data_IF_014995424783
#
_entry.id   IF_014995424783
#
_cell.length_a   1.000
_cell.length_b   1.000
_cell.length_c   1.000
_cell.angle_alpha   90.00
_cell.angle_beta   90.00
_cell.angle_gamma   90.00
#
_symmetry.space_group_name_H-M   'P 1'
#
loop_
_entity.id
_entity.type
_entity.pdbx_description
1 polymer ?
#
# COMPACT_ATOMS: atom_id res chain seq x y z
N UNK A 1 3.70 9.54 5.60
CA UNK A 1 3.48 10.58 6.28
C UNK A 1 3.67 11.82 5.93
N UNK A 2 3.24 12.83 6.29
CA UNK A 2 3.45 13.93 5.16
C UNK A 2 3.00 15.29 6.82
N UNK A 3 3.70 16.48 6.55
CA UNK A 3 3.75 17.55 7.35
C UNK A 3 3.28 18.91 6.60
N UNK A 4 2.36 19.18 6.31
CA UNK A 4 1.81 20.54 5.41
C UNK A 4 2.53 21.66 5.70
N UNK A 5 2.77 22.27 7.01
CA UNK A 5 3.46 23.48 7.00
C UNK A 5 4.73 23.17 6.65
N UNK A 6 5.48 22.01 6.56
CA UNK A 6 6.76 22.05 6.29
C UNK A 6 6.95 21.25 4.70
N UNK A 7 5.97 21.12 4.32
CA UNK A 7 6.09 20.76 2.59
C UNK A 7 6.54 19.01 2.32
N UNK A 8 6.68 18.63 3.53
CA UNK A 8 7.39 17.17 3.49
C UNK A 8 7.13 16.20 3.99
N UNK A 9 7.33 14.96 2.86
CA UNK A 9 6.32 13.64 2.75
C UNK A 9 7.78 12.84 3.34
N UNK A 10 7.01 11.52 4.29
CA UNK A 10 8.07 10.52 4.93
C UNK A 10 7.36 9.75 4.01
N UNK A 11 8.04 8.52 3.06
CA UNK A 11 7.60 7.73 2.52
C UNK A 11 8.84 6.26 3.03
N UNK A 12 8.23 5.60 4.01
CA UNK A 12 9.20 4.37 4.93
C UNK A 12 8.36 3.53 4.98
N UNK A 13 9.07 2.35 5.14
CA UNK A 13 8.33 0.79 5.29
C UNK A 13 7.94 0.80 6.59
N UNK A 14 6.58 0.12 7.20
CA UNK A 14 6.24 -0.23 8.31
C UNK A 14 6.61 -0.90 9.23
N UNK A 15 7.79 -0.89 9.26
CA UNK A 15 8.65 -2.01 9.98
C UNK A 15 9.43 -1.67 11.14
N UNK A 16 10.00 -2.32 12.17
CA UNK A 16 11.01 -2.07 13.15
C UNK A 16 11.38 -3.40 13.75
N UNK A 17 12.80 -2.92 14.32
CA UNK A 17 14.04 -3.98 14.73
C UNK A 17 14.23 -3.45 16.43
N UNK A 18 14.17 -4.27 16.91
CA UNK A 18 13.83 -4.45 18.08
C UNK A 18 14.79 -5.51 18.65
N UNK A 19 16.11 -5.44 19.79
CA UNK A 19 16.71 -6.25 20.55
C UNK A 19 16.08 -6.36 21.64
N UNK A 20 16.77 -7.64 22.28
CA UNK A 20 16.05 -7.96 23.56
C UNK A 20 14.69 -7.82 23.99
N UNK A 21 13.74 -7.40 22.97
CA UNK A 21 12.66 -7.27 23.41
C UNK A 21 12.47 -5.94 24.00
N UNK A 22 12.86 -4.72 24.32
CA UNK A 22 13.36 -3.47 24.29
C UNK A 22 13.75 -2.41 23.79
N UNK A 23 14.95 -2.98 22.92
CA UNK A 23 15.92 -1.68 22.59
C UNK A 23 15.88 -1.80 21.29
N UNK A 24 15.06 -0.76 20.87
CA UNK A 24 15.02 -0.24 19.32
C UNK A 24 16.24 0.13 18.66
N UNK A 25 16.84 -1.19 17.62
CA UNK A 25 17.81 -0.70 16.96
C UNK A 25 17.65 -0.07 15.89
N UNK A 26 16.10 -0.14 14.63
CA UNK A 26 15.97 0.48 13.53
C UNK A 26 14.60 0.78 13.37
N UNK A 27 13.77 1.12 12.18
CA UNK A 27 12.82 1.46 11.89
C UNK A 27 13.18 1.83 10.30
N UNK A 28 11.64 1.69 10.29
CA UNK A 28 11.61 2.14 8.35
C UNK A 28 12.33 1.59 7.08
N UNK A 29 12.55 2.17 6.51
CA UNK A 29 13.83 1.25 5.23
C UNK A 29 15.24 0.79 6.40
N UNK A 30 15.96 1.33 6.88
CA UNK A 30 16.86 1.02 8.11
C UNK A 30 16.37 -0.37 8.87
N UNK A 31 15.49 -0.77 9.46
CA UNK A 31 15.18 -1.64 9.82
C UNK A 31 14.53 -2.51 8.63
N UNK A 32 13.91 -2.78 7.76
CA UNK A 32 14.23 -3.36 6.65
C UNK A 32 15.67 -3.92 5.77
N UNK A 33 16.32 -3.25 5.89
CA UNK A 33 17.68 -3.59 5.76
C UNK A 33 18.19 -5.01 6.33
N UNK A 34 17.29 -5.16 8.16
CA UNK A 34 17.77 -6.36 8.64
C UNK A 34 16.61 -7.34 8.41
N UNK A 35 15.65 -7.05 8.22
CA UNK A 35 14.83 -8.14 7.80
C UNK A 35 15.31 -9.18 6.77
N UNK A 36 14.99 -10.88 7.13
CA UNK A 36 15.39 -11.78 7.20
C UNK A 36 17.11 -12.11 6.91
N UNK A 37 18.16 -11.05 7.77
CA UNK A 37 18.56 -11.18 8.11
C UNK A 37 19.29 -11.01 9.64
N UNK A 38 18.31 -10.71 10.29
CA UNK A 38 18.43 -10.24 12.11
C UNK A 38 18.93 -12.19 12.42
N UNK A 39 19.99 -11.60 13.36
CA UNK A 39 19.82 -13.10 14.37
C UNK A 39 18.74 -13.06 15.26
N UNK A 40 18.45 -14.05 16.03
CA UNK A 40 17.37 -14.50 16.64
C UNK A 40 17.11 -13.69 18.11
N UNK A 41 17.78 -12.88 18.31
CA UNK A 41 17.97 -12.00 20.28
C UNK A 41 17.17 -10.43 19.22
N UNK A 42 16.46 -10.70 17.58
CA UNK A 42 16.61 -9.17 17.19
C UNK A 42 15.45 -10.06 16.34
N UNK A 43 14.42 -8.68 17.15
CA UNK A 43 13.21 -9.10 16.48
C UNK A 43 13.02 -7.78 15.12
N UNK A 44 12.52 -8.55 13.89
CA UNK A 44 11.80 -7.55 12.90
C UNK A 44 10.85 -7.74 12.55
N UNK A 45 9.82 -6.67 12.92
CA UNK A 45 8.74 -7.17 12.33
C UNK A 45 7.69 -6.26 12.00
N UNK A 46 6.48 -6.75 11.19
CA UNK A 46 5.59 -5.09 10.83
C UNK A 46 4.36 -5.21 11.74
N UNK A 47 4.54 -4.08 12.19
CA UNK A 47 3.20 -3.54 13.28
C UNK A 47 1.76 -3.36 12.11
N UNK A 48 1.93 -3.15 11.01
CA UNK A 48 0.26 -3.03 10.35
C UNK A 48 0.66 -4.14 9.73
N UNK A 49 -0.32 -4.85 9.56
CA UNK A 49 -0.32 -5.72 8.36
C UNK A 49 -1.87 -6.04 7.92
N UNK A 50 -2.10 -5.86 6.37
CA UNK A 50 -3.34 -6.40 5.80
C UNK A 50 -4.29 -4.77 6.09
N UNK A 51 -3.48 -3.96 5.88
CA UNK A 51 -4.65 -3.09 6.34
C UNK A 51 -4.62 -2.51 8.10
N UNK A 52 -4.65 -2.94 8.37
CA UNK A 52 -4.88 -3.33 10.09
C UNK A 52 -3.76 -3.18 11.11
N UNK A 53 -3.81 -2.54 12.47
CA UNK A 53 -3.14 -2.50 13.38
C UNK A 53 -2.83 -3.79 14.29
N UNK A 54 -1.90 -4.70 13.63
CA UNK A 54 -1.41 -6.34 14.56
C UNK A 54 -0.53 -5.53 16.03
N UNK A 55 0.09 -4.86 15.97
CA UNK A 55 0.88 -4.63 17.08
C UNK A 55 0.51 -3.19 17.74
N UNK A 56 -0.14 -2.62 18.51
CA UNK A 56 -0.02 -1.71 18.78
C UNK A 56 1.04 -0.51 19.47
N UNK A 57 1.49 -1.48 20.29
CA UNK A 57 2.70 -1.01 21.05
C UNK A 57 3.61 -0.26 19.80
N UNK A 58 4.47 -1.48 19.35
CA UNK A 58 5.10 -1.49 17.98
C UNK A 58 4.93 -0.23 17.47
N UNK A 59 3.76 0.61 16.72
CA UNK A 59 3.08 1.12 16.10
C UNK A 59 3.36 1.99 16.52
N UNK A 60 2.88 2.04 17.84
CA UNK A 60 3.25 3.95 18.53
C UNK A 60 4.16 4.10 18.63
N UNK A 61 5.15 3.21 18.77
CA UNK A 61 6.92 3.49 18.82
C UNK A 61 6.98 4.11 17.48
N UNK A 62 6.74 2.95 16.71
CA UNK A 62 7.06 3.67 15.01
C UNK A 62 6.44 5.31 14.71
N UNK A 63 5.03 5.10 15.13
CA UNK A 63 4.69 6.58 14.74
C UNK A 63 5.17 7.81 15.70
N UNK A 64 5.83 7.45 16.91
CA UNK A 64 6.77 8.54 17.37
C UNK A 64 8.33 8.79 16.53
N UNK A 65 8.78 7.63 16.31
CA UNK A 65 10.17 7.42 15.62
C UNK A 65 9.69 8.23 13.97
N UNK A 66 8.94 8.36 13.56
CA UNK A 66 8.76 8.93 11.93
C UNK A 66 8.21 10.20 12.37
N UNK A 67 7.44 10.70 13.57
CA UNK A 67 7.36 11.91 14.18
C UNK A 67 8.58 12.77 14.12
N UNK A 68 9.51 12.63 15.40
CA UNK A 68 10.61 12.54 15.52
C UNK A 68 11.31 13.18 14.35
N UNK A 69 11.37 12.34 13.31
CA UNK A 69 12.10 12.53 11.90
C UNK A 69 11.84 13.20 11.08
N UNK A 70 9.87 13.53 11.33
CA UNK A 70 9.52 14.71 10.72
C UNK A 70 9.82 15.76 11.01
N UNK A 71 10.11 16.36 12.39
CA UNK A 71 9.94 17.50 12.86
C UNK A 71 11.97 17.40 13.60
N UNK A 72 12.64 16.93 12.46
CA UNK A 72 14.28 17.09 12.43
C UNK A 72 14.50 16.74 14.19
N UNK A 73 14.10 16.51 14.80
CA UNK A 73 14.17 15.75 16.25
C UNK A 73 14.15 17.16 17.54
N UNK A 74 13.43 18.14 16.84
CA UNK A 74 12.99 19.19 17.81
C UNK A 74 11.92 18.81 18.90
N UNK A 75 11.83 19.18 19.85
CA UNK A 75 10.78 18.94 20.72
C UNK A 75 8.94 19.60 20.29
N UNK A 76 8.31 18.75 20.29
CA UNK A 76 7.09 19.22 20.02
C UNK A 76 6.44 19.68 20.76
N UNK A 77 5.77 21.08 20.20
CA UNK A 77 5.51 21.80 21.56
C UNK A 77 3.42 21.45 21.51
N UNK A 78 3.06 20.81 21.05
CA UNK A 78 1.76 20.04 21.22
C UNK A 78 0.61 21.08 20.43
N UNK A 79 0.42 21.06 18.98
CA UNK A 79 -0.95 21.60 18.43
C UNK A 79 -0.99 21.19 17.57
N UNK A 80 -0.91 19.66 16.92
CA UNK A 80 -1.03 19.71 15.84
C UNK A 80 -2.59 18.77 15.57
N UNK A 81 -2.90 19.05 14.46
CA UNK A 81 -4.23 17.98 13.93
C UNK A 81 -3.31 17.03 13.34
N UNK A 82 -4.21 15.86 13.40
CA UNK A 82 -3.88 14.84 12.42
C UNK A 82 -4.81 14.21 11.62
N UNK A 83 -4.53 13.61 10.66
CA UNK A 83 -5.54 13.42 9.51
C UNK A 83 -4.72 11.62 9.35
N UNK A 84 -5.44 10.46 9.42
CA UNK A 84 -5.36 9.11 9.49
C UNK A 84 -6.08 8.66 7.85
N UNK A 85 -5.76 8.33 6.87
CA UNK A 85 -6.14 7.34 5.98
C UNK A 85 -6.41 6.23 6.59
N UNK A 86 -7.69 5.31 6.70
CA UNK A 86 -7.47 4.07 6.77
C UNK A 86 -8.62 3.28 6.13
N UNK A 87 -8.41 2.26 5.77
CA UNK A 87 -8.79 1.46 5.25
C UNK A 87 -10.39 1.19 5.11
N UNK A 88 -11.75 1.10 3.62
CA UNK A 88 -12.92 0.90 4.00
C UNK A 88 -13.32 -0.31 4.34
N UNK A 89 -12.29 -1.64 4.24
CA UNK A 89 -13.02 -2.83 4.94
C UNK A 89 -12.41 -3.40 6.07
N UNK A 90 -12.22 -2.62 6.87
CA UNK A 90 -11.95 -2.93 8.76
C UNK A 90 -13.42 -2.67 9.48
N UNK A 91 -13.01 -2.87 10.55
CA UNK A 91 -14.20 -2.93 11.60
C UNK A 91 -14.38 -1.57 12.36
N UNK A 92 -15.16 -1.43 13.08
CA UNK A 92 -15.57 -0.06 14.02
C UNK A 92 -14.32 -0.18 15.08
N UNK A 93 -14.02 -1.41 15.87
CA UNK A 93 -12.95 -1.55 16.11
C UNK A 93 -11.87 -1.38 16.22
N UNK A 94 -11.48 -2.05 14.99
CA UNK A 94 -9.77 -1.45 14.26
C UNK A 94 -10.10 0.09 13.47
N UNK A 95 -10.92 0.74 13.36
CA UNK A 95 -11.10 1.99 12.87
C UNK A 95 -10.82 2.85 14.55
N UNK A 96 -11.26 2.24 15.38
CA UNK A 96 -11.05 3.05 16.57
C UNK A 96 -9.71 2.57 16.90
N UNK A 97 -9.08 1.64 16.41
CA UNK A 97 -7.46 1.48 16.91
C UNK A 97 -6.30 2.48 16.07
N UNK A 98 -6.82 2.79 15.30
CA UNK A 98 -6.36 4.17 14.64
C UNK A 98 -6.32 5.08 14.77
N UNK A 99 -7.52 5.64 15.83
CA UNK A 99 -7.80 7.27 16.58
C UNK A 99 -6.68 6.72 18.07
N UNK A 100 -6.83 5.54 18.64
CA UNK A 100 -6.42 5.53 19.77
C UNK A 100 -4.63 5.54 19.75
N UNK A 101 -4.26 5.01 18.48
CA UNK A 101 -2.87 5.10 17.98
C UNK A 101 -2.62 6.24 18.17
N UNK A 102 -3.34 7.39 17.94
CA UNK A 102 -2.54 8.76 18.36
C UNK A 102 -2.96 9.00 19.59
N UNK A 103 -4.03 9.20 19.79
CA UNK A 103 -4.81 9.46 21.15
C UNK A 103 -3.95 8.93 22.38
N UNK A 104 -3.52 7.84 22.72
CA UNK A 104 -2.77 7.17 23.43
C UNK A 104 -0.81 7.08 23.34
N UNK A 105 -0.89 8.22 22.08
CA UNK A 105 0.58 7.93 21.90
C UNK A 105 1.08 9.25 23.12
N UNK A 106 2.58 8.65 23.03
CA UNK A 106 2.99 10.25 23.37
C UNK A 106 2.96 11.85 22.71
N UNK A 107 2.62 11.85 21.37
CA UNK A 107 2.53 12.82 20.59
C UNK A 107 0.82 13.46 21.38
N UNK A 108 1.28 14.60 21.50
CA UNK A 108 0.12 15.84 22.05
C UNK A 108 -0.68 15.63 20.40
N UNK A 109 -1.52 15.39 20.60
CA UNK A 109 -2.56 15.65 19.22
C UNK A 109 -3.45 16.95 19.36
N UNK A 110 -3.78 17.65 19.14
CA UNK A 110 -4.84 19.02 19.18
C UNK A 110 -6.36 18.46 18.60
N UNK A 111 -6.61 17.43 17.50
CA UNK A 111 -7.28 16.80 16.92
C UNK A 111 -6.59 15.55 15.90
N UNK A 112 -8.06 14.80 15.83
CA UNK A 112 -7.92 13.70 15.41
C UNK A 112 -8.81 12.96 14.42
N UNK A 113 -8.52 13.15 13.14
CA UNK A 113 -9.04 12.87 12.33
C UNK A 113 -9.36 12.17 11.24
N UNK A 114 -10.23 10.63 11.45
CA UNK A 114 -10.34 9.42 10.78
C UNK A 114 -10.48 10.05 8.66
N UNK A 115 -10.20 9.75 8.25
CA UNK A 115 -10.26 9.83 6.21
C UNK A 115 -10.26 8.73 5.75
N UNK A 116 -11.48 8.16 5.21
CA UNK A 116 -11.46 6.85 4.56
C UNK A 116 -9.93 7.01 3.62
N UNK A 117 -9.65 5.95 3.53
CA UNK A 117 -8.66 6.03 2.50
C UNK A 117 -8.45 6.42 0.84
N UNK A 118 -9.90 5.82 0.10
CA UNK A 118 -10.04 6.01 -1.17
C UNK A 118 -10.37 7.10 -1.58
N UNK A 119 -11.14 7.88 -0.35
CA UNK A 119 -11.44 9.46 -0.54
C UNK A 119 -10.19 10.49 -1.09
N UNK A 120 -9.11 9.90 0.30
CA UNK A 120 -8.03 10.84 0.33
C UNK A 120 -7.01 10.67 -1.05
N UNK A 121 -7.04 9.11 -1.55
CA UNK A 121 -6.61 8.41 -2.75
C UNK A 121 -6.99 9.35 -3.84
N UNK A 122 -8.10 9.58 -4.13
CA UNK A 122 -8.70 10.24 -5.36
C UNK A 122 -8.53 11.75 -5.39
N UNK A 123 -8.21 12.13 -4.44
CA UNK A 123 -7.96 14.00 -4.01
C UNK A 123 -6.51 13.93 -4.66
N UNK A 124 -5.96 12.98 -3.81
CA UNK A 124 -4.10 12.62 -4.10
C UNK A 124 -3.92 12.80 -5.59
N UNK A 125 -5.35 11.90 -6.34
CA UNK A 125 -5.04 12.05 -8.16
C UNK A 125 -5.41 12.84 -8.52
N UNK A 126 -5.64 14.09 -7.52
CA UNK A 126 -6.34 15.39 -8.42
C UNK A 126 -7.84 15.46 -9.24
N UNK A 127 -8.59 14.16 -8.53
CA UNK A 127 -9.55 14.12 -9.04
C UNK A 127 -10.70 14.87 -8.03
N UNK A 128 -11.81 15.47 -8.33
CA UNK A 128 -12.75 16.16 -7.55
C UNK A 128 -13.75 15.70 -7.19
N UNK A 129 -13.90 14.89 -6.30
CA UNK A 129 -14.83 14.20 -5.36
C UNK A 129 -16.25 14.93 -4.81
N UNK A 130 -16.22 16.00 -5.12
CA UNK A 130 -17.48 16.75 -4.54
C UNK A 130 -18.57 16.39 -5.33
N UNK A 131 -17.85 16.39 -6.70
CA UNK A 131 -19.15 16.09 -7.67
C UNK A 131 -20.26 14.89 -7.68
N UNK A 132 -21.11 15.37 -8.76
CA UNK A 132 -21.57 14.17 -8.85
C UNK A 132 -21.76 13.08 -10.08
N UNK A 133 -20.35 12.41 -9.56
CA UNK A 133 -19.71 11.51 -10.88
C UNK A 133 -18.98 10.13 -10.34
N UNK A 134 -19.54 9.10 -10.84
CA UNK A 134 -18.74 8.11 -11.14
C UNK A 134 -16.92 8.15 -11.23
N UNK A 135 -16.41 7.93 -9.80
CA UNK A 135 -14.67 7.75 -9.64
C UNK A 135 -14.38 6.29 -9.24
N UNK A 136 -14.20 5.93 -10.10
CA UNK A 136 -13.47 4.22 -9.95
C UNK A 136 -11.67 4.49 -9.32
N UNK A 137 -11.52 4.42 -8.01
CA UNK A 137 -10.59 3.79 -7.97
C UNK A 137 -9.85 2.55 -7.47
N UNK A 138 -8.66 2.00 -7.73
CA UNK A 138 -8.33 0.83 -7.28
C UNK A 138 -6.68 1.52 -6.95
N UNK A 139 -6.35 1.05 -5.76
CA UNK A 139 -5.14 1.05 -5.21
C UNK A 139 -4.90 -0.13 -4.95
N UNK A 140 -3.37 -0.50 -5.36
CA UNK A 140 -2.99 -1.71 -5.76
C UNK A 140 -1.60 -1.66 -4.52
N UNK A 141 -1.42 -1.90 -3.60
CA UNK A 141 -0.23 -1.77 -2.27
C UNK A 141 0.40 -2.71 -1.93
N UNK A 142 1.28 -3.04 -0.96
CA UNK A 142 2.07 -3.75 -0.41
C UNK A 142 1.19 -5.03 -0.19
N UNK A 143 0.26 -5.33 0.50
CA UNK A 143 -0.52 -6.48 1.17
C UNK A 143 -1.52 -6.38 0.54
N UNK A 144 -2.69 -5.29 0.16
CA UNK A 144 -3.80 -5.37 -0.26
C UNK A 144 -4.14 -4.75 -1.43
N UNK A 145 -5.35 -4.63 -1.83
CA UNK A 145 -5.70 -4.07 -2.93
C UNK A 145 -7.14 -3.62 -2.56
N UNK A 146 -7.33 -2.35 -2.64
CA UNK A 146 -8.49 -2.01 -1.95
C UNK A 146 -9.36 -1.24 -3.45
N UNK A 147 -10.43 -1.00 -3.72
CA UNK A 147 -11.32 -0.98 -4.97
C UNK A 147 -12.46 -0.38 -4.57
N UNK A 148 -12.57 0.75 -4.71
CA UNK A 148 -13.54 1.59 -4.57
C UNK A 148 -14.46 2.42 -5.59
N UNK A 149 -15.87 2.51 -5.76
CA UNK A 149 -16.79 4.47 -6.52
C UNK A 149 -16.97 5.03 -5.40
N UNK A 150 -16.50 6.26 -6.01
CA UNK A 150 -16.84 7.45 -4.83
C UNK A 150 -18.17 8.14 -5.96
N UNK A 151 -18.71 8.90 -5.56
CA UNK A 151 -19.61 9.73 -5.64
C UNK A 151 -20.09 10.85 -4.77
N UNK A 152 -19.91 12.20 -4.80
CA UNK A 152 -20.69 13.54 -3.86
C UNK A 152 -20.03 13.46 -2.75
N UNK A 153 -18.42 13.19 -2.60
CA UNK A 153 -17.79 12.83 -1.39
C UNK A 153 -17.47 11.98 -0.60
N UNK A 154 -18.56 10.55 -1.16
CA UNK A 154 -18.53 9.55 -0.19
C UNK A 154 -18.80 8.39 -1.11
N UNK A 155 -18.70 7.01 -0.48
CA UNK A 155 -18.13 5.68 -0.65
C UNK A 155 -19.38 5.15 -1.02
N UNK A 156 -19.26 4.85 -2.31
CA UNK A 156 -20.96 3.78 -3.08
C UNK A 156 -20.81 2.23 -2.74
N UNK A 157 -19.71 1.92 -3.11
CA UNK A 157 -19.39 0.73 -3.36
C UNK A 157 -17.76 0.58 -2.63
N UNK A 158 -17.34 -0.39 -1.63
CA UNK A 158 -15.95 -0.63 -1.89
C UNK A 158 -15.30 -2.02 -1.57
N UNK A 159 -14.39 -2.59 -1.98
CA UNK A 159 -13.72 -4.07 -1.65
C UNK A 159 -12.59 -4.10 -1.30
N UNK A 160 -11.65 -4.68 -0.55
CA UNK A 160 -10.67 -4.31 0.02
C UNK A 160 -10.35 -6.47 -0.43
N UNK A 161 -9.00 -6.78 -1.26
CA UNK A 161 -8.86 -7.71 -1.26
C UNK A 161 -7.20 -8.13 -0.58
N UNK A 162 -6.79 -9.21 0.24
CA UNK A 162 -5.75 -9.43 0.76
C UNK A 162 -4.69 -9.97 -0.18
N UNK A 163 -4.45 -9.22 -1.79
CA UNK A 163 -3.41 -9.11 -2.88
C UNK A 163 -3.21 -7.65 -2.96
N UNK A 164 -1.69 -7.47 -3.25
CA UNK A 164 -1.35 -7.04 -3.37
C UNK A 164 0.56 -6.90 -3.83
N UNK A 165 1.17 -6.23 -3.40
CA UNK A 165 2.67 -6.58 -4.03
C UNK A 165 3.69 -7.55 -3.41
N UNK A 166 3.36 -7.93 -2.18
CA UNK A 166 3.95 -8.99 -1.49
C UNK A 166 3.53 -10.33 -2.09
N UNK A 167 2.09 -10.50 -2.12
CA UNK A 167 1.73 -12.03 -2.66
C UNK A 167 2.22 -11.99 -4.04
N UNK A 168 2.71 -11.00 -5.23
CA UNK A 168 3.42 -11.03 -5.65
C UNK A 168 4.95 -11.80 -5.95
N UNK A 169 5.54 -11.03 -4.70
CA UNK A 169 6.88 -11.49 -4.62
C UNK A 169 6.82 -13.03 -3.98
N UNK A 170 5.41 -13.37 -2.85
CA UNK A 170 5.80 -14.94 -2.57
C UNK A 170 5.25 -15.53 -3.94
N UNK A 171 4.59 -15.41 -4.85
CA UNK A 171 4.31 -16.40 -6.04
C UNK A 171 5.98 -16.29 -6.82
N UNK A 172 6.49 -15.04 -6.87
CA UNK A 172 7.80 -15.09 -7.59
C UNK A 172 8.71 -16.57 -6.46
N UNK A 173 8.78 -16.11 -5.36
CA UNK A 173 9.67 -17.08 -4.74
C UNK A 173 9.59 -18.44 -4.98
N UNK A 174 8.25 -19.06 -4.78
CA UNK A 174 7.59 -20.00 -5.80
C UNK A 174 7.68 -20.34 -6.80
N UNK A 175 8.14 -19.64 -7.84
CA UNK A 175 8.42 -20.00 -8.64
C UNK A 175 9.93 -19.96 -9.16
N UNK A 176 10.61 -19.59 -8.88
CA UNK A 176 11.59 -19.15 -9.04
C UNK A 176 12.34 -20.84 -8.06
N UNK A 177 11.85 -20.94 -7.29
CA UNK A 177 11.85 -22.45 -6.32
C UNK A 177 11.73 -23.75 -7.11
N UNK A 178 10.58 -23.60 -7.99
CA UNK A 178 9.97 -23.99 -8.64
C UNK A 178 10.70 -24.86 -10.45
N UNK A 179 11.39 -23.43 -10.89
CA UNK A 179 11.95 -23.78 -12.22
C UNK A 179 13.40 -23.96 -11.81
N UNK A 180 14.11 -23.43 -10.79
CA UNK A 180 15.80 -23.32 -10.79
C UNK A 180 16.18 -23.96 -9.77
N UNK A 181 15.29 -24.55 -9.11
CA UNK A 181 15.88 -25.37 -7.82
C UNK A 181 16.45 -23.71 -6.68
N UNK A 182 15.93 -22.56 -7.14
CA UNK A 182 16.58 -21.62 -6.20
C UNK A 182 15.43 -21.07 -4.92
N UNK A 183 16.29 -20.86 -3.91
CA UNK A 183 15.77 -20.42 -2.59
C UNK A 183 16.19 -19.24 -2.67
N UNK A 184 15.01 -17.96 -2.72
CA UNK A 184 15.36 -16.72 -2.64
C UNK A 184 14.85 -15.80 -1.46
N UNK A 185 15.07 -15.01 -1.22
CA UNK A 185 14.51 -13.84 0.18
C UNK A 185 13.19 -13.06 -0.53
N UNK A 186 13.05 -12.28 0.30
CA UNK A 186 11.74 -11.63 -0.13
C UNK A 186 12.51 -10.41 -1.18
N UNK A 187 13.01 -10.15 -0.66
CA UNK A 187 14.04 -8.62 -1.11
C UNK A 187 14.21 -8.94 -2.70
N UNK A 188 14.89 -9.80 -2.62
CA UNK A 188 15.63 -10.54 -4.27
C UNK A 188 14.35 -10.57 -5.06
N UNK A 189 13.31 -11.10 -4.46
CA UNK A 189 11.81 -11.48 -5.79
C UNK A 189 11.29 -10.01 -5.31
N UNK A 190 11.64 -9.11 -4.70
CA UNK A 190 11.18 -7.69 -5.08
C UNK A 190 11.99 -6.75 -5.81
N UNK A 191 13.07 -7.26 -5.73
CA UNK A 191 14.03 -7.10 -7.03
C UNK A 191 13.93 -7.32 -7.89
N UNK A 192 13.54 -8.72 -8.58
CA UNK A 192 13.28 -9.27 -9.88
C UNK A 192 11.88 -8.70 -10.50
N UNK A 193 10.95 -8.80 -9.11
CA UNK A 193 9.86 -8.04 -10.04
C UNK A 193 9.58 -6.16 -10.54
N UNK A 194 10.65 -5.84 -9.62
CA UNK A 194 10.68 -4.63 -10.38
C UNK A 194 11.45 -4.46 -11.56
N UNK A 195 12.75 -5.46 -11.55
CA UNK A 195 13.01 -5.46 -12.61
C UNK A 195 12.62 -5.98 -14.35
N UNK A 196 11.93 -7.50 -13.81
CA UNK A 196 11.42 -7.67 -14.52
C UNK A 196 9.61 -8.33 -14.83
N UNK A 197 9.30 -7.71 -14.16
CA UNK A 197 7.89 -8.05 -13.72
C UNK A 197 7.15 -7.06 -15.17
N UNK A 198 6.07 -7.81 -15.46
CA UNK A 198 5.46 -7.83 -16.66
C UNK A 198 3.91 -7.76 -16.03
N UNK A 199 2.80 -7.37 -16.33
CA UNK A 199 1.29 -7.50 -16.16
C UNK A 199 0.61 -8.05 -17.89
N UNK A 200 1.36 -7.84 -18.53
CA UNK A 200 1.09 -9.01 -19.92
C UNK A 200 2.44 -9.40 -20.23
N UNK A 201 2.56 -10.30 -21.58
CA UNK A 201 3.94 -11.10 -22.00
C UNK A 201 4.49 -10.51 -23.34
N UNK A 202 5.76 -9.94 -23.10
CA UNK A 202 6.37 -9.27 -23.44
C UNK A 202 7.80 -9.73 -23.96
N UNK A 203 8.34 -9.41 -24.77
CA UNK A 203 10.15 -9.85 -25.13
C UNK A 203 11.10 -10.42 -23.56
N UNK A 204 11.28 -11.43 -23.92
CA UNK A 204 12.09 -12.69 -22.72
C UNK A 204 13.28 -11.45 -22.63
N UNK A 205 13.35 -10.97 -21.39
CA UNK A 205 14.67 -10.75 -20.63
C UNK A 205 15.16 -11.46 -19.57
N UNK A 206 16.57 -11.39 -18.74
CA UNK A 206 16.84 -11.86 -18.06
C UNK A 206 17.91 -10.68 -16.92
N UNK A 207 17.71 -11.42 -15.59
CA UNK A 207 18.44 -10.96 -14.24
C UNK A 207 18.85 -11.37 -13.48
N UNK A 208 20.06 -10.84 -12.86
CA UNK A 208 20.30 -12.22 -12.09
C UNK A 208 19.62 -12.28 -10.74
N UNK A 209 19.13 -13.56 -10.19
CA UNK A 209 18.72 -14.22 -9.18
C UNK A 209 19.86 -14.94 -7.95
N UNK A 210 20.08 -13.97 -6.56
CA UNK A 210 20.72 -14.72 -6.12
C UNK A 210 20.15 -15.69 -4.92
N UNK A 211 21.12 -16.45 -4.35
CA UNK A 211 20.31 -17.71 -3.43
C UNK A 211 20.98 -18.76 -3.00
N UNK A 212 20.23 -19.80 -2.67
CA UNK A 212 20.95 -20.80 -2.18
C UNK A 212 20.22 -22.08 -3.18
N UNK A 213 21.35 -22.99 -3.61
CA UNK A 213 20.34 -24.23 -4.85
C UNK A 213 20.30 -25.18 -3.32
N UNK A 214 18.55 -25.91 -3.61
CA UNK A 214 18.23 -26.55 -2.86
C UNK A 214 18.36 -27.95 -2.74
N UNK A 215 19.34 -28.36 -3.73
CA UNK A 215 19.82 -29.76 -4.11
C UNK A 215 21.48 -29.77 -3.26
N UNK A 216 22.50 -29.02 -3.38
CA UNK A 216 23.87 -28.90 -2.98
C UNK A 216 23.63 -27.50 -1.80
N UNK A 217 22.54 -26.87 -1.13
CA UNK A 217 22.85 -26.19 -0.10
C UNK A 217 23.69 -25.03 -0.73
N UNK A 218 24.34 -24.93 -1.43
CA UNK A 218 25.10 -23.88 -1.74
C UNK A 218 24.93 -22.63 -2.14
N UNK A 219 25.29 -21.10 -1.92
CA UNK A 219 24.94 -20.39 -2.46
C UNK A 219 25.50 -20.31 -3.83
N UNK A 220 24.37 -19.48 -4.71
CA UNK A 220 24.17 -19.57 -6.05
C UNK A 220 24.22 -18.60 -6.79
N UNK A 221 24.35 -17.70 -7.96
CA UNK A 221 23.22 -16.71 -8.82
C UNK A 221 22.76 -17.79 -10.28
N UNK A 222 21.80 -17.04 -10.60
CA UNK A 222 21.46 -17.90 -11.72
C UNK A 222 20.38 -16.98 -12.43
N UNK A 223 20.84 -16.95 -14.11
CA UNK A 223 20.16 -15.49 -14.78
C UNK A 223 18.25 -16.26 -14.70
N UNK A 224 17.42 -15.18 -14.57
CA UNK A 224 16.19 -15.25 -13.88
C UNK A 224 15.33 -14.81 -15.01
N UNK A 225 14.65 -15.63 -16.02
CA UNK A 225 13.72 -15.24 -16.66
C UNK A 225 13.07 -14.58 -16.42
N UNK A 226 12.19 -13.18 -17.33
CA UNK A 226 11.07 -12.41 -17.37
C UNK A 226 10.04 -13.28 -17.48
N UNK A 227 10.02 -14.38 -18.70
CA UNK A 227 8.84 -15.65 -18.78
C UNK A 227 8.21 -16.25 -17.27
N UNK A 228 9.42 -16.53 -16.66
CA UNK A 228 9.30 -17.28 -15.00
C UNK A 228 8.15 -15.88 -14.19
N UNK A 229 8.90 -15.11 -14.77
CA UNK A 229 8.30 -13.82 -13.22
C UNK A 229 6.52 -13.47 -14.13
N UNK A 230 6.85 -13.26 -15.31
CA UNK A 230 5.29 -12.84 -15.77
C UNK A 230 3.89 -14.18 -15.29
N UNK A 231 4.60 -15.76 -15.50
CA UNK A 231 3.93 -16.82 -15.07
C UNK A 231 3.62 -16.93 -13.52
N UNK A 232 4.36 -16.14 -12.54
CA UNK A 232 4.57 -15.94 -11.00
C UNK A 232 3.57 -15.11 -10.70
N UNK A 233 3.29 -13.78 -11.36
CA UNK A 233 2.68 -12.34 -11.02
C UNK A 233 1.02 -12.92 -11.95
N UNK A 234 1.18 -13.56 -12.70
CA UNK A 234 -0.29 -13.11 -13.90
C UNK A 234 -1.44 -13.95 -12.70
N UNK A 235 -1.57 -14.72 -12.47
CA UNK A 235 -2.44 -15.78 -11.56
C UNK A 235 -3.06 -14.33 -10.58
N UNK A 236 -2.02 -13.81 -9.75
CA UNK A 236 -2.99 -12.96 -8.88
C UNK A 236 -3.10 -11.64 -9.69
N UNK A 237 -2.78 -11.52 -10.31
CA UNK A 237 -3.17 -10.15 -11.18
C UNK A 237 -4.69 -10.32 -11.71
N UNK A 238 -4.68 -11.53 -12.05
CA UNK A 238 -6.16 -12.16 -12.47
C UNK A 238 -6.83 -11.96 -11.35
N UNK A 239 -6.98 -12.36 -9.94
CA UNK A 239 -8.09 -12.49 -8.86
C UNK A 239 -7.97 -11.11 -8.53
N UNK A 240 -7.14 -9.98 -8.75
CA UNK A 240 -7.71 -8.54 -8.78
C UNK A 240 -9.04 -8.09 -9.71
N UNK A 241 -8.38 -8.69 -11.22
CA UNK A 241 -9.06 -8.12 -11.73
C UNK A 241 -10.66 -8.50 -11.68
N UNK A 242 -10.61 -9.96 -11.20
CA UNK A 242 -12.27 -10.66 -11.13
C UNK A 242 -13.01 -9.91 -10.09
N UNK A 243 -12.14 -9.16 -8.91
CA UNK A 243 -12.21 -8.12 -7.65
C UNK A 243 -12.91 -6.90 -8.43
N UNK A 244 -12.06 -6.23 -9.74
CA UNK A 244 -12.39 -4.97 -9.77
C UNK A 244 -13.55 -5.26 -10.99
N UNK A 245 -14.24 -6.79 -12.13
CA UNK A 245 -14.64 -6.85 -12.02
C UNK A 245 -16.45 -7.15 -11.62
N UNK A 246 -16.14 -7.73 -10.38
CA UNK A 246 -17.51 -7.43 -9.41
C UNK A 246 -17.44 -6.28 -8.42
N UNK A 247 -16.72 -5.32 -8.51
CA UNK A 247 -17.21 -3.34 -8.28
C UNK A 247 -18.43 -3.22 -9.39
N UNK A 248 -17.18 -3.56 -10.95
CA UNK A 248 -17.98 -2.56 -11.49
C UNK A 248 -19.71 -3.39 -12.38
N UNK A 249 -20.02 -4.76 -11.75
CA UNK A 249 -20.81 -5.31 -11.83
C UNK A 249 -22.08 -4.68 -10.88
N UNK A 250 -21.29 -4.68 -9.55
CA UNK A 250 -22.24 -3.92 -8.41
C UNK A 250 -22.67 -2.53 -8.82
N UNK A 251 -22.08 -1.68 -9.13
CA UNK A 251 -21.66 -0.08 -9.69
C UNK A 251 -22.90 0.02 -10.20
N UNK A 252 -24.17 1.19 -9.26
CA UNK A 252 -24.87 1.48 -10.38
C UNK A 252 -24.61 2.30 -11.75
N UNK A 253 -25.80 1.71 -12.84
CA UNK A 253 -25.78 2.10 -13.65
C UNK A 253 -25.03 3.19 -14.07
N UNK A 254 -26.11 4.82 -13.26
CA UNK A 254 -25.76 6.08 -14.23
C UNK A 254 -24.04 6.10 -12.99
N UNK A 255 -23.22 5.48 -12.45
CA UNK A 255 -21.92 5.78 -12.30
C UNK A 255 -21.27 5.11 -12.99
N UNK A 256 -21.62 3.91 -13.49
CA UNK A 256 -21.29 2.97 -14.57
C UNK A 256 -20.60 3.51 -15.70
N UNK A 257 -21.86 4.71 -16.38
CA UNK A 257 -21.81 5.46 -17.38
C UNK A 257 -20.55 6.23 -17.30
N UNK A 258 -20.54 6.98 -16.07
CA UNK A 258 -19.19 7.78 -15.51
C UNK A 258 -18.35 6.96 -15.71
N UNK A 259 -17.88 5.75 -15.14
CA UNK A 259 -16.47 5.02 -15.44
C UNK A 259 -16.39 4.63 -16.92
N UNK A 260 -17.10 4.44 -17.57
CA UNK A 260 -17.08 3.72 -19.14
C UNK A 260 -16.36 5.61 -19.71
N UNK A 261 -16.86 6.46 -19.32
CA UNK A 261 -16.39 7.90 -20.14
C UNK A 261 -14.78 8.02 -19.39
N UNK A 262 -14.99 8.17 -18.03
CA UNK A 262 -13.47 8.46 -17.23
C UNK A 262 -12.39 7.33 -17.14
N UNK A 263 -13.00 6.43 -17.43
CA UNK A 263 -11.83 4.80 -17.23
C UNK A 263 -11.98 5.33 -15.41
N UNK A 264 -11.02 3.96 -15.20
CA UNK A 264 -10.66 3.90 -14.51
C UNK A 264 -8.75 3.85 -13.44
N UNK A 265 -8.99 4.95 -12.38
CA UNK A 265 -8.16 5.38 -11.82
C UNK A 265 -7.24 4.24 -10.82
N UNK A 266 -5.50 3.90 -11.45
CA UNK A 266 -4.61 3.05 -10.71
C UNK A 266 -3.75 3.98 -9.80
N UNK A 267 -3.73 3.53 -8.61
CA UNK A 267 -3.02 4.00 -7.64
C UNK A 267 -2.20 2.66 -6.51
N UNK A 268 -1.23 3.25 -5.81
CA UNK A 268 -0.33 2.33 -5.10
C UNK A 268 0.52 2.03 -5.62
N UNK A 269 1.78 1.13 -4.82
CA UNK A 269 3.23 1.09 -5.50
C UNK A 269 3.10 0.19 -6.32
N UNK A 270 2.58 -0.90 -5.92
CA UNK A 270 2.42 -2.01 -7.11
C UNK A 270 1.82 -1.60 -8.77
N UNK A 271 1.28 -0.62 -8.59
CA UNK A 271 0.18 0.17 -10.09
C UNK A 271 1.56 0.55 -10.91
N UNK A 272 3.08 0.70 -10.54
CA UNK A 272 4.29 0.71 -11.12
C UNK A 272 4.91 -0.90 -11.88
N UNK A 273 4.07 -1.59 -11.64
CA UNK A 273 4.43 -3.04 -12.93
C UNK A 273 4.62 -2.70 -13.72
N UNK A 274 5.16 -3.59 -15.03
CA UNK A 274 4.77 -2.94 -16.27
C UNK A 274 3.95 -3.48 -16.83
N UNK A 275 3.27 -3.04 -17.69
CA UNK A 275 1.93 -3.13 -19.23
C UNK A 275 0.76 -3.32 -18.04
N UNK A 276 0.74 -2.67 -16.43
CA UNK A 276 -0.87 -3.19 -15.82
C UNK A 276 -1.94 -2.72 -16.21
N UNK A 277 -1.19 -0.84 -16.99
CA UNK A 277 -2.93 -0.31 -17.62
C UNK A 277 -2.96 -1.27 -18.79
N UNK A 278 -2.44 -1.60 -19.59
CA UNK A 278 -2.74 -2.61 -21.08
C UNK A 278 -3.54 -3.83 -20.00
N UNK A 279 -3.02 -4.47 -19.33
CA UNK A 279 -3.83 -5.55 -18.78
C UNK A 279 -4.82 -5.11 -18.74
N UNK A 280 -5.33 -4.03 -17.47
CA UNK A 280 -6.51 -3.83 -17.36
C UNK A 280 -7.21 -3.52 -18.23
N UNK A 281 -7.28 -2.63 -19.28
CA UNK A 281 -7.45 -2.33 -20.46
C UNK A 281 -7.94 -3.52 -21.41
N UNK A 282 -7.27 -4.27 -21.45
CA UNK A 282 -7.73 -5.42 -22.23
C UNK A 282 -8.77 -6.54 -21.44
N UNK A 283 -8.79 -6.48 -20.25
CA UNK A 283 -9.68 -7.32 -19.30
C UNK A 283 -11.04 -6.93 -19.46
N UNK A 284 -10.96 -4.97 -18.99
CA UNK A 284 -12.11 -4.67 -19.31
C UNK A 284 -12.38 -4.04 -20.06
N UNK A 285 -12.37 -3.16 -20.96
CA UNK A 285 -12.64 -2.48 -22.13
C UNK A 285 -12.42 -1.09 -21.92
N UNK A 286 -11.90 -0.71 -20.97
CA UNK A 286 -12.40 0.99 -20.17
C UNK A 286 -11.19 1.38 -20.20
N UNK A 287 -10.66 2.68 -20.47
CA UNK A 287 -9.50 3.36 -20.00
C UNK A 287 -9.05 3.54 -18.72
N UNK A 288 -7.57 3.49 -18.34
CA UNK A 288 -7.01 2.95 -17.49
C UNK A 288 -6.33 4.44 -17.29
N UNK A 289 -5.85 4.94 -16.04
CA UNK A 289 -5.55 5.87 -15.74
C UNK A 289 -4.50 5.80 -14.59
N UNK A 290 -3.30 5.67 -15.01
CA UNK A 290 -2.38 5.25 -13.48
C UNK A 290 -2.43 6.52 -12.99
N UNK A 291 -2.16 6.66 -11.97
CA UNK A 291 -1.76 8.14 -11.33
C UNK A 291 -0.49 8.61 -10.95
N UNK A 292 -0.01 9.84 -11.31
CA UNK A 292 1.07 10.21 -11.35
C UNK A 292 1.76 10.13 -9.63
N UNK A 293 3.07 9.25 -9.70
CA UNK A 293 3.58 9.06 -7.99
C UNK A 293 2.45 7.81 -7.46
N UNK A 294 2.09 6.98 -7.86
CA UNK A 294 0.90 6.07 -7.19
C UNK A 294 1.06 5.59 -5.79
N UNK A 295 2.35 5.52 -5.40
CA UNK A 295 2.67 5.78 -3.75
C UNK A 295 2.66 5.87 -2.91
N UNK A 296 2.13 7.33 -3.62
CA UNK A 296 1.96 8.85 -2.32
C UNK A 296 1.03 9.02 -2.53
N UNK A 297 -0.10 8.87 -3.78
CA UNK A 297 -1.44 9.47 -3.37
C UNK A 297 -2.39 9.48 -2.77
N UNK A 298 -2.52 8.44 -1.40
CA UNK A 298 -2.94 8.43 -0.67
C UNK A 298 -2.86 10.02 0.83
N UNK A 299 -1.39 9.71 0.88
CA UNK A 299 -0.17 11.09 1.70
C UNK A 299 -0.89 12.34 0.77
N UNK A 300 -0.58 12.87 -0.05
CA UNK A 300 -1.05 14.00 -1.04
C UNK A 300 -2.36 14.41 -0.87
N UNK A 301 -3.63 13.32 -0.98
CA UNK A 301 -5.17 13.60 -0.66
C UNK A 301 -4.81 14.34 0.37
N UNK A 302 -4.75 13.51 1.41
CA UNK A 302 -4.59 14.06 2.92
C UNK A 302 -3.77 15.18 2.97
N UNK A 303 -2.61 15.83 2.37
CA UNK A 303 -2.09 17.37 2.70
C UNK A 303 -3.31 18.03 1.62
N UNK A 304 -3.72 18.19 0.78
CA UNK A 304 -5.17 18.45 0.02
C UNK A 304 -6.49 18.53 0.63
N UNK A 305 -6.84 17.39 1.23
CA UNK A 305 -7.73 17.78 1.98
C UNK A 305 -8.04 18.90 2.99
N UNK A 306 -7.01 19.11 3.94
CA UNK A 306 -6.97 19.86 4.97
C UNK A 306 -7.31 21.19 3.85
N UNK A 307 -7.51 21.30 2.81
CA UNK A 307 -8.35 22.73 2.51
C UNK A 307 -9.87 22.45 1.96
N UNK A 308 -10.50 21.01 1.86
CA UNK A 308 -11.56 21.50 1.44
C UNK A 308 -12.46 20.52 2.40
N UNK A 309 -11.72 20.05 3.58
CA UNK A 309 -13.08 19.47 4.78
C UNK A 309 -12.38 20.38 6.14
N UNK A 310 -13.45 21.31 5.82
CA UNK A 310 -13.94 22.32 6.68
C UNK A 310 -15.09 21.85 7.74
N UNK A 311 -15.79 21.10 7.58
CA UNK A 311 -16.58 20.53 8.71
C UNK A 311 -16.30 18.67 8.84
N UNK A 312 -15.69 18.77 10.10
CA UNK A 312 -15.88 17.60 11.03
C UNK A 312 -16.94 16.83 10.71
N UNK A 313 -17.58 15.62 10.57
CA UNK A 313 -18.75 14.60 10.49
C UNK A 313 -18.66 14.27 12.35
N UNK A 314 -19.12 15.01 13.30
CA UNK A 314 -18.83 14.44 14.35
C UNK A 314 -19.34 13.14 14.68
N UNK A 315 -18.49 12.31 15.51
CA UNK A 315 -18.99 11.08 15.43
C UNK A 315 -20.68 11.18 16.22
N UNK A 316 -21.73 10.69 15.92
CA UNK A 316 -22.72 10.53 17.23
C UNK A 316 -22.46 10.19 18.17
N UNK A 317 -22.39 11.13 19.32
CA UNK A 317 -22.58 10.21 20.64
C UNK A 317 -23.40 8.94 21.08
N UNK A 318 -22.58 8.07 21.66
CA UNK A 318 -23.58 6.93 21.54
C UNK A 318 -24.21 6.91 23.06
#
# INVERSE_FOLDING_TARGET
MCCKDKDKIINEKNIIAIANKKDILAFGDEAYEMYEKAPEHIEVSFPVKFGVIADIENMQTLLLRFFNKMNDDKKFTGNTDFYIAVPTDVTEVEKRAFYELVADSKVKAKNIYIVDKPVADAIGAGLDVTKSKGIMIVNIGAETTEISVLSLGGIVISKSVKIGGNKLDDSIISAVRKVYNLIIGSKTAEGLKKELGSAVQAEETFAPGFGRNVLSGLPVSVDISSDVIYSAVVDPLHSIMDSIKVILERTPPELAADIIKNGIYVSGGTSNIRNLEKFIHQETNLAVNIVENPAESVVRGLMLSLIHISEPTRPEPI
#
